data_IF_210864341798
#
_entry.id   IF_210864341798
#
_cell.length_a   1.000
_cell.length_b   1.000
_cell.length_c   1.000
_cell.angle_alpha   90.00
_cell.angle_beta   90.00
_cell.angle_gamma   90.00
#
_symmetry.space_group_name_H-M   'P 1'
#
loop_
_entity.id
_entity.type
_entity.pdbx_description
1 polymer ?
#
# COMPACT_ATOMS: atom_id res chain seq x y z
N UNK A 1 -3.87 -19.18 26.47
CA UNK A 1 -2.88 -18.29 25.71
C UNK A 1 -2.06 -18.92 24.67
N UNK A 2 -2.70 -17.46 23.76
CA UNK A 2 -1.97 -18.05 22.49
C UNK A 2 -0.16 -17.16 22.22
N UNK A 3 0.39 -17.95 21.94
CA UNK A 3 2.31 -17.34 21.72
C UNK A 3 2.15 -16.29 21.15
N UNK A 4 2.76 -14.95 21.19
CA UNK A 4 2.85 -13.72 20.13
C UNK A 4 3.58 -14.72 18.97
N UNK A 5 4.12 -15.14 18.74
CA UNK A 5 5.07 -16.03 17.49
C UNK A 5 4.37 -16.69 16.40
N UNK A 6 3.29 -17.50 17.57
CA UNK A 6 1.77 -18.16 16.98
C UNK A 6 0.87 -17.18 16.00
N UNK A 7 0.78 -16.07 16.50
CA UNK A 7 -0.12 -15.39 15.90
C UNK A 7 0.56 -14.28 14.46
N UNK A 8 1.97 -14.60 14.99
CA UNK A 8 3.11 -13.77 14.13
C UNK A 8 2.80 -14.80 12.62
N UNK A 9 2.84 -15.95 12.83
CA UNK A 9 3.13 -17.32 11.66
C UNK A 9 1.71 -17.38 10.85
N UNK A 10 0.49 -17.15 11.80
CA UNK A 10 -0.56 -17.02 11.19
C UNK A 10 -1.09 -16.11 10.70
N UNK A 11 -0.62 -14.66 10.97
CA UNK A 11 -0.58 -13.58 9.72
C UNK A 11 0.10 -13.89 9.08
N UNK A 12 1.44 -14.00 9.16
CA UNK A 12 2.19 -14.23 7.52
C UNK A 12 1.72 -15.27 6.88
N UNK A 13 0.95 -16.22 7.26
CA UNK A 13 0.30 -17.20 6.40
C UNK A 13 -0.87 -16.97 5.69
N UNK A 14 -1.46 -15.77 6.44
CA UNK A 14 -3.18 -15.57 5.86
C UNK A 14 -2.51 -14.33 4.66
N UNK A 15 -1.16 -13.55 4.58
CA UNK A 15 -0.45 -13.00 3.84
C UNK A 15 -0.33 -14.09 2.83
N UNK A 16 0.34 -15.14 2.84
CA UNK A 16 0.70 -16.02 1.55
C UNK A 16 -0.53 -16.53 1.13
N UNK A 17 -1.65 -16.75 1.95
CA UNK A 17 -2.60 -17.15 0.92
C UNK A 17 -3.49 -15.74 -0.07
N UNK A 18 -3.14 -14.51 0.62
CA UNK A 18 -3.50 -13.60 -0.20
C UNK A 18 -2.89 -13.53 -1.72
N UNK A 19 -1.46 -13.68 -1.76
CA UNK A 19 -0.47 -13.73 -2.27
C UNK A 19 -0.99 -15.02 -3.12
N UNK A 20 -0.96 -16.28 -2.73
CA UNK A 20 -1.59 -17.17 -3.55
C UNK A 20 -2.59 -16.83 -4.45
N UNK A 21 -4.05 -16.38 -4.12
CA UNK A 21 -5.37 -15.84 -4.32
C UNK A 21 -5.06 -14.72 -5.46
N UNK A 22 -4.08 -13.66 -5.58
CA UNK A 22 -3.84 -12.73 -5.94
C UNK A 22 -3.50 -13.38 -7.48
N UNK A 23 -2.65 -14.07 -7.26
CA UNK A 23 -2.04 -15.28 -8.62
C UNK A 23 -2.74 -16.12 -9.60
N UNK A 24 -3.61 -16.76 -8.40
CA UNK A 24 -5.09 -17.45 -9.06
C UNK A 24 -6.36 -16.27 -10.10
N UNK A 25 -6.50 -15.52 -9.43
CA UNK A 25 -7.12 -14.26 -9.64
C UNK A 25 -6.40 -13.66 -11.37
N UNK A 26 -5.08 -13.77 -11.62
CA UNK A 26 -4.48 -13.19 -12.64
C UNK A 26 -4.16 -14.23 -13.67
N UNK A 27 -4.38 -15.67 -13.30
CA UNK A 27 -4.49 -16.77 -13.99
C UNK A 27 -5.79 -17.02 -14.29
N UNK A 28 -7.06 -16.85 -13.58
CA UNK A 28 -8.33 -16.83 -14.54
C UNK A 28 -8.70 -15.79 -15.27
N UNK A 29 -7.88 -14.63 -15.39
CA UNK A 29 -8.32 -13.31 -16.04
C UNK A 29 -7.61 -13.51 -17.29
N UNK A 30 -6.57 -14.46 -17.32
CA UNK A 30 -6.02 -14.63 -18.75
C UNK A 30 -6.72 -16.43 -19.14
N UNK A 31 -7.59 -17.07 -18.78
CA UNK A 31 -8.09 -18.19 -18.98
C UNK A 31 -9.73 -17.33 -19.68
N UNK A 32 -10.03 -16.53 -18.97
CA UNK A 32 -11.42 -15.78 -19.45
C UNK A 32 -11.21 -14.88 -20.97
N UNK A 33 -9.65 -14.27 -20.65
CA UNK A 33 -9.40 -14.07 -22.26
C UNK A 33 -9.38 -14.71 -23.25
N UNK A 34 -8.32 -16.00 -23.02
CA UNK A 34 -8.55 -16.80 -23.73
C UNK A 34 -10.06 -17.43 -24.21
N UNK A 35 -10.69 -17.97 -23.60
CA UNK A 35 -12.46 -18.09 -23.60
C UNK A 35 -13.17 -17.43 -24.82
N UNK A 36 -12.91 -15.65 -24.26
CA UNK A 36 -13.14 -14.89 -25.37
C UNK A 36 -12.23 -14.88 -26.74
N UNK A 37 -11.71 -15.30 -26.92
CA UNK A 37 -10.75 -15.36 -28.42
C UNK A 37 -11.12 -16.78 -28.53
N UNK A 38 -11.47 -17.78 -28.03
CA UNK A 38 -12.65 -19.27 -28.77
C UNK A 38 -13.54 -18.73 -29.10
N UNK A 39 -14.72 -18.11 -28.27
CA UNK A 39 -15.99 -17.56 -28.89
C UNK A 39 -15.73 -16.63 -30.38
N UNK A 40 -15.12 -16.24 -30.13
CA UNK A 40 -15.07 -15.25 -31.77
C UNK A 40 -14.57 -16.37 -32.75
N UNK A 41 -13.55 -17.06 -32.49
CA UNK A 41 -13.05 -18.30 -33.20
C UNK A 41 -14.29 -19.18 -33.77
N UNK A 42 -14.82 -19.59 -32.89
CA UNK A 42 -16.29 -20.55 -32.80
C UNK A 42 -17.14 -19.89 -33.64
N UNK A 43 -17.59 -18.59 -33.23
CA UNK A 43 -18.48 -17.87 -33.98
C UNK A 43 -18.49 -17.63 -35.90
N UNK A 44 -16.98 -17.02 -36.16
CA UNK A 44 -16.67 -17.14 -36.86
C UNK A 44 -16.29 -18.49 -38.10
N UNK A 45 -15.86 -19.22 -37.38
CA UNK A 45 -16.13 -20.54 -37.98
C UNK A 45 -17.74 -21.45 -38.09
N UNK A 46 -18.91 -21.30 -37.37
CA UNK A 46 -20.06 -21.30 -37.92
C UNK A 46 -20.58 -20.49 -39.29
N UNK A 47 -19.95 -19.34 -38.79
CA UNK A 47 -20.27 -18.47 -39.59
C UNK A 47 -19.67 -19.08 -41.58
N UNK A 48 -18.72 -19.56 -41.11
CA UNK A 48 -18.13 -19.82 -42.27
C UNK A 48 -18.75 -21.16 -43.02
N UNK A 49 -18.78 -22.26 -41.65
CA UNK A 49 -19.65 -23.65 -42.47
C UNK A 49 -21.39 -22.68 -42.96
N UNK A 50 -22.16 -22.32 -42.70
CA UNK A 50 -23.08 -21.78 -43.25
C UNK A 50 -22.92 -21.15 -44.30
N UNK A 51 -21.84 -20.43 -44.63
CA UNK A 51 -21.35 -20.22 -46.25
C UNK A 51 -21.44 -20.88 -47.08
N UNK A 52 -20.41 -21.74 -46.45
CA UNK A 52 -20.12 -23.16 -47.42
C UNK A 52 -21.46 -24.21 -47.42
N UNK A 53 -22.78 -23.94 -46.78
CA UNK A 53 -23.58 -24.86 -46.92
C UNK A 53 -24.63 -24.14 -48.00
N UNK A 54 -24.75 -22.89 -47.91
CA UNK A 54 -25.76 -22.04 -48.67
C UNK A 54 -24.75 -22.53 -50.12
N UNK A 55 -23.98 -21.94 -50.11
CA UNK A 55 -23.35 -22.01 -51.57
C UNK A 55 -23.26 -23.38 -52.17
N UNK A 56 -23.37 -24.69 -51.22
CA UNK A 56 -23.33 -26.15 -52.12
C UNK A 56 -25.06 -26.37 -52.52
N UNK A 57 -25.49 -25.95 -51.64
CA UNK A 57 -26.83 -26.12 -52.13
C UNK A 57 -27.52 -25.02 -53.28
N UNK A 58 -26.63 -23.40 -53.43
CA UNK A 58 -27.11 -22.77 -54.33
C UNK A 58 -26.23 -23.73 -55.89
N UNK A 59 -25.14 -24.49 -56.03
CA UNK A 59 -24.53 -24.71 -56.86
C UNK A 59 -25.40 -26.18 -57.31
N UNK A 60 -26.32 -26.56 -56.71
CA UNK A 60 -26.96 -28.05 -56.56
C UNK A 60 -28.16 -27.37 -57.39
N UNK A 61 -28.65 -26.35 -57.10
CA UNK A 61 -29.72 -25.83 -57.43
C UNK A 61 -29.48 -25.11 -59.06
N UNK A 62 -28.49 -24.71 -59.26
CA UNK A 62 -28.04 -23.58 -60.42
C UNK A 62 -28.33 -24.92 -61.45
N UNK A 63 -27.57 -25.86 -61.19
CA UNK A 63 -26.97 -27.20 -62.09
C UNK A 63 -28.52 -27.90 -62.87
N UNK A 64 -29.75 -27.74 -61.42
CA UNK A 64 -31.29 -28.48 -61.76
C UNK A 64 -31.61 -27.43 -62.59
N UNK A 65 -31.84 -26.20 -62.62
CA UNK A 65 -32.43 -25.25 -63.35
C UNK A 65 -31.87 -24.99 -65.14
N UNK A 66 -30.34 -25.48 -65.28
CA UNK A 66 -29.48 -25.64 -65.91
C UNK A 66 -30.16 -26.41 -67.21
N UNK A 67 -30.67 -27.66 -67.07
CA UNK A 67 -30.36 -28.87 -67.68
C UNK A 67 -31.99 -29.56 -68.12
N UNK A 68 -32.68 -28.06 -69.47
CA UNK A 68 -33.90 -28.28 -69.55
C UNK A 68 -33.59 -28.94 -71.22
N UNK A 69 -32.51 -29.06 -71.46
CA UNK A 69 -32.41 -29.68 -72.77
C UNK A 69 -30.91 -30.14 -73.02
N UNK A 70 -31.14 -31.65 -73.32
CA UNK A 70 -30.51 -32.97 -73.58
C UNK A 70 -30.13 -33.37 -72.20
N UNK A 71 -30.60 -34.87 -72.54
CA UNK A 71 -30.30 -36.37 -71.62
C UNK A 71 -28.70 -36.00 -71.68
N UNK A 72 -28.17 -35.72 -70.80
CA UNK A 72 -26.77 -36.17 -70.28
C UNK A 72 -26.50 -36.81 -69.68
N UNK A 73 -25.75 -38.19 -69.83
CA UNK A 73 -25.83 -39.10 -68.21
C UNK A 73 -25.23 -38.51 -66.79
N UNK A 74 -26.60 -38.51 -66.14
CA UNK A 74 -26.49 -38.11 -64.67
C UNK A 74 -24.93 -38.98 -64.35
N UNK A 75 -23.79 -38.29 -63.94
CA UNK A 75 -22.75 -39.42 -63.11
C UNK A 75 -23.20 -39.21 -61.91
N UNK A 76 -23.86 -40.59 -61.45
CA UNK A 76 -23.98 -40.75 -59.95
C UNK A 76 -22.59 -40.52 -59.10
N UNK A 77 -21.46 -40.62 -59.00
CA UNK A 77 -20.47 -40.08 -58.63
C UNK A 77 -20.67 -38.71 -57.99
N UNK A 78 -21.05 -37.77 -58.98
CA UNK A 78 -21.26 -36.54 -58.86
C UNK A 78 -21.78 -36.50 -57.08
N UNK A 79 -23.38 -37.12 -57.86
CA UNK A 79 -24.41 -37.04 -56.82
C UNK A 79 -23.53 -37.47 -55.41
N UNK A 80 -23.03 -38.47 -55.14
CA UNK A 80 -22.19 -39.05 -53.83
C UNK A 80 -21.38 -38.11 -53.60
N UNK A 81 -20.40 -37.46 -54.08
CA UNK A 81 -19.68 -36.63 -54.00
C UNK A 81 -20.45 -35.11 -53.16
N UNK A 82 -21.40 -34.66 -53.62
CA UNK A 82 -21.89 -33.89 -52.96
C UNK A 82 -23.02 -34.17 -51.79
N UNK A 83 -23.36 -35.17 -51.63
CA UNK A 83 -23.79 -35.97 -50.71
C UNK A 83 -22.64 -35.84 -49.30
N UNK A 84 -21.32 -36.78 -49.96
CA UNK A 84 -20.63 -36.41 -48.56
C UNK A 84 -20.64 -35.24 -48.40
N UNK A 85 -20.15 -34.41 -49.25
CA UNK A 85 -19.53 -32.74 -48.44
C UNK A 85 -20.95 -32.18 -47.74
N UNK A 86 -22.25 -32.69 -47.81
CA UNK A 86 -23.03 -32.15 -46.97
C UNK A 86 -22.86 -32.57 -45.65
N UNK A 87 -22.93 -34.03 -46.09
CA UNK A 87 -22.61 -34.63 -44.57
C UNK A 87 -21.69 -34.05 -43.65
N UNK A 88 -20.37 -33.90 -44.38
CA UNK A 88 -19.45 -33.39 -43.35
C UNK A 88 -19.18 -32.45 -42.83
N UNK A 89 -20.21 -31.17 -44.01
CA UNK A 89 -20.42 -29.58 -43.43
C UNK A 89 -21.09 -29.74 -41.85
N UNK A 90 -21.98 -30.66 -42.32
CA UNK A 90 -23.53 -31.00 -41.03
C UNK A 90 -22.31 -31.63 -39.88
N UNK A 91 -21.34 -32.25 -39.86
CA UNK A 91 -20.88 -33.20 -38.80
C UNK A 91 -19.83 -32.11 -38.21
N UNK A 92 -19.27 -31.05 -39.24
CA UNK A 92 -18.04 -30.06 -38.85
C UNK A 92 -19.46 -29.08 -37.50
N UNK A 93 -20.59 -28.44 -38.04
CA UNK A 93 -21.21 -28.00 -37.40
C UNK A 93 -21.60 -28.44 -36.28
N UNK A 94 -21.93 -29.09 -35.85
CA UNK A 94 -22.39 -30.19 -34.63
C UNK A 94 -21.20 -29.87 -34.13
N UNK A 95 -20.09 -30.22 -34.58
CA UNK A 95 -18.81 -30.25 -33.78
C UNK A 95 -18.38 -28.80 -33.40
N UNK A 96 -19.08 -27.76 -34.03
CA UNK A 96 -18.48 -25.98 -33.83
C UNK A 96 -19.81 -26.18 -32.23
N UNK A 97 -20.49 -26.45 -32.20
CA UNK A 97 -22.17 -26.48 -31.76
C UNK A 97 -21.39 -27.04 -29.97
N UNK A 98 -20.52 -27.89 -30.12
CA UNK A 98 -20.54 -28.80 -29.21
C UNK A 98 -19.27 -27.66 -28.22
N UNK A 99 -18.33 -27.17 -28.83
CA UNK A 99 -17.51 -26.40 -28.82
C UNK A 99 -17.74 -25.42 -28.27
N UNK A 100 -18.85 -24.81 -28.55
CA UNK A 100 -19.91 -23.78 -28.37
C UNK A 100 -20.18 -23.87 -26.79
N UNK A 101 -20.85 -25.21 -26.84
CA UNK A 101 -21.58 -26.01 -25.52
C UNK A 101 -20.36 -25.86 -24.66
N UNK A 102 -19.13 -26.38 -24.84
CA UNK A 102 -18.20 -26.85 -23.05
C UNK A 102 -17.39 -25.31 -23.45
N UNK A 103 -17.60 -24.62 -24.34
CA UNK A 103 -16.92 -23.00 -23.64
C UNK A 103 -17.69 -22.38 -23.30
N UNK A 104 -19.28 -22.63 -23.22
CA UNK A 104 -20.04 -21.79 -22.06
C UNK A 104 -19.94 -22.44 -20.93
N UNK A 105 -20.11 -23.62 -21.15
CA UNK A 105 -19.95 -24.31 -18.84
C UNK A 105 -18.22 -23.85 -18.81
N UNK A 106 -17.33 -24.02 -19.49
CA UNK A 106 -16.02 -23.55 -19.29
C UNK A 106 -15.93 -22.14 -18.47
N UNK A 107 -17.08 -21.22 -19.22
CA UNK A 107 -16.97 -19.71 -18.61
C UNK A 107 -17.98 -19.66 -17.20
N UNK A 108 -18.51 -20.83 -17.34
CA UNK A 108 -19.44 -20.98 -16.16
C UNK A 108 -18.62 -21.01 -14.96
N UNK A 109 -18.16 -21.86 -15.00
CA UNK A 109 -16.65 -22.62 -14.34
C UNK A 109 -15.69 -21.16 -13.74
N UNK A 110 -15.54 -20.84 -14.43
CA UNK A 110 -14.60 -19.50 -14.49
C UNK A 110 -15.17 -18.27 -13.20
N UNK A 111 -16.93 -18.08 -13.76
CA UNK A 111 -17.26 -17.37 -13.20
C UNK A 111 -17.69 -17.97 -11.66
N UNK A 112 -17.81 -18.89 -11.69
CA UNK A 112 -18.20 -19.54 -10.45
C UNK A 112 -16.76 -19.61 -9.38
N UNK A 113 -15.40 -20.16 -9.98
CA UNK A 113 -14.35 -19.69 -9.50
C UNK A 113 -13.68 -18.23 -8.81
N UNK A 114 -14.10 -17.56 -9.73
CA UNK A 114 -13.98 -15.71 -9.58
C UNK A 114 -15.14 -15.35 -8.20
N UNK A 115 -16.14 -15.67 -8.36
CA UNK A 115 -17.10 -15.62 -7.05
C UNK A 115 -16.13 -16.34 -5.61
N UNK A 116 -15.60 -17.78 -5.68
CA UNK A 116 -15.01 -18.50 -4.58
C UNK A 116 -13.95 -17.44 -4.27
N UNK A 117 -13.43 -17.05 -5.18
CA UNK A 117 -12.07 -16.16 -4.76
C UNK A 117 -12.50 -15.29 -4.29
N UNK A 118 -12.80 -14.49 -4.15
CA UNK A 118 -13.50 -13.30 -3.68
C UNK A 118 -14.36 -13.83 -2.09
N UNK A 119 -14.55 -14.71 -1.95
CA UNK A 119 -15.53 -15.22 -0.51
C UNK A 119 -14.43 -15.42 -0.07
N UNK A 120 -13.38 -16.19 -0.21
CA UNK A 120 -12.14 -16.66 0.52
C UNK A 120 -11.39 -15.12 0.78
N UNK A 121 -11.50 -13.91 0.00
CA UNK A 121 -10.73 -12.65 0.42
C UNK A 121 -11.44 -12.33 1.73
N UNK A 122 -12.66 -12.02 1.36
CA UNK A 122 -13.49 -11.69 2.80
C UNK A 122 -13.17 -12.32 3.99
N UNK A 123 -13.24 -13.98 4.03
CA UNK A 123 -12.70 -14.97 5.01
C UNK A 123 -11.27 -14.50 5.40
N UNK A 124 -10.69 -14.52 4.58
CA UNK A 124 -9.08 -14.17 5.47
C UNK A 124 -8.76 -12.64 5.26
N UNK A 125 -9.33 -11.73 5.01
CA UNK A 125 -9.66 -10.14 5.85
C UNK A 125 -9.92 -10.40 7.15
N UNK A 126 -11.34 -11.00 7.06
CA UNK A 126 -12.11 -11.26 8.53
C UNK A 126 -11.24 -12.19 9.41
N UNK A 127 -10.79 -12.88 8.61
CA UNK A 127 -9.47 -14.01 9.93
C UNK A 127 -8.33 -12.65 10.36
N UNK A 128 -7.87 -12.12 9.13
CA UNK A 128 -6.27 -11.27 9.75
C UNK A 128 -7.31 -10.10 10.50
N UNK A 129 -8.26 -9.40 10.46
CA UNK A 129 -8.62 -8.69 11.60
C UNK A 129 -8.86 -9.44 12.91
N UNK A 130 -9.34 -10.71 12.86
CA UNK A 130 -9.26 -11.08 14.10
C UNK A 130 -8.12 -11.88 14.73
N UNK A 131 -7.36 -12.19 14.26
CA UNK A 131 -5.91 -11.86 14.70
C UNK A 131 -5.35 -10.76 15.09
N UNK A 132 -5.49 -9.71 14.01
CA UNK A 132 -4.81 -8.53 14.69
C UNK A 132 -5.66 -7.83 16.18
N UNK A 133 -7.30 -8.37 16.34
CA UNK A 133 -7.14 -7.89 17.55
C UNK A 133 -6.77 -7.97 18.55
N UNK A 134 -6.57 -9.50 18.54
CA UNK A 134 -5.86 -10.58 19.60
C UNK A 134 -4.89 -10.26 20.06
N UNK A 135 -3.92 -9.16 19.45
CA UNK A 135 -2.32 -8.84 19.31
C UNK A 135 -2.58 -7.06 20.23
N UNK A 136 -3.32 -6.57 20.04
CA UNK A 136 -4.00 -5.18 20.29
C UNK A 136 -3.39 -5.06 21.87
N UNK A 137 -2.86 -4.18 22.36
CA UNK A 137 -2.69 -3.92 23.93
C UNK A 137 -2.57 -2.47 24.53
N UNK A 138 -3.67 -2.23 25.05
CA UNK A 138 -3.67 -0.56 25.76
C UNK A 138 -2.22 -0.48 25.83
N UNK A 139 -2.45 1.05 25.62
CA UNK A 139 -1.24 1.60 25.65
C UNK A 139 -1.14 2.53 27.24
N UNK A 140 -2.23 2.29 28.25
CA UNK A 140 -2.73 2.48 29.50
C UNK A 140 -1.05 1.68 30.63
N UNK A 141 -0.90 0.90 29.91
CA UNK A 141 0.21 -0.07 30.84
C UNK A 141 1.50 0.22 30.87
N UNK A 142 1.86 1.31 29.83
CA UNK A 142 3.06 2.17 29.76
C UNK A 142 3.38 3.03 29.95
N UNK A 143 2.26 3.78 30.50
CA UNK A 143 1.97 5.44 30.75
C UNK A 143 2.74 5.92 32.55
N UNK A 144 2.90 4.52 33.54
CA UNK A 144 3.42 4.53 34.34
C UNK A 144 5.18 4.52 34.38
N UNK A 145 5.45 3.97 33.04
CA UNK A 145 6.86 3.90 32.94
C UNK A 145 7.14 4.89 32.35
N UNK A 146 6.54 6.05 31.60
CA UNK A 146 6.61 6.98 30.85
C UNK A 146 6.73 8.22 31.32
N UNK A 147 6.09 8.29 32.40
CA UNK A 147 5.78 9.14 33.76
C UNK A 147 7.19 8.98 34.31
N UNK A 148 7.45 7.58 35.08
CA UNK A 148 8.43 7.75 35.49
C UNK A 148 9.86 8.13 35.16
N UNK A 149 10.51 8.23 33.45
CA UNK A 149 11.25 8.52 32.79
C UNK A 149 11.62 9.91 32.50
N UNK A 150 9.87 11.20 32.65
CA UNK A 150 10.04 12.35 32.64
C UNK A 150 10.15 12.93 33.75
N UNK A 151 9.65 12.11 35.13
CA UNK A 151 10.31 12.55 36.28
C UNK A 151 11.92 12.20 36.84
N UNK A 152 12.43 11.33 35.98
CA UNK A 152 13.60 11.04 36.45
C UNK A 152 14.61 12.18 35.70
N UNK A 153 14.56 12.36 33.81
CA UNK A 153 14.86 13.20 33.10
C UNK A 153 14.50 14.96 34.05
N UNK A 154 13.57 15.28 34.32
CA UNK A 154 13.39 16.24 35.06
C UNK A 154 14.60 16.49 36.68
N UNK A 155 14.61 15.81 37.20
CA UNK A 155 15.72 15.13 38.45
C UNK A 155 16.61 15.71 38.16
N UNK A 156 17.14 14.61 37.23
CA UNK A 156 18.68 14.93 36.53
C UNK A 156 19.48 16.14 35.74
N UNK A 157 17.87 16.88 35.12
CA UNK A 157 18.24 18.26 34.71
C UNK A 157 17.71 19.50 35.97
N UNK A 158 17.85 19.31 37.15
CA UNK A 158 17.52 19.84 38.03
C UNK A 158 16.04 21.30 37.45
N UNK A 159 14.86 20.15 37.05
CA UNK A 159 13.66 21.32 36.63
C UNK A 159 12.72 20.62 37.15
N UNK A 160 11.61 20.86 36.72
CA UNK A 160 10.05 20.18 37.25
C UNK A 160 9.08 19.98 35.85
N UNK A 161 9.07 19.11 36.04
CA UNK A 161 8.07 18.64 34.87
C UNK A 161 7.71 17.42 35.14
N UNK A 162 6.25 17.33 34.71
CA UNK A 162 5.01 16.33 34.58
C UNK A 162 4.64 15.59 33.34
N UNK A 163 3.97 14.37 33.69
CA UNK A 163 3.24 14.19 32.20
C UNK A 163 1.50 13.54 32.49
N UNK A 164 1.04 14.22 31.05
CA UNK A 164 0.17 14.43 31.14
C UNK A 164 -0.63 13.18 30.36
N UNK A 165 -1.35 12.17 29.72
CA UNK A 165 -1.20 11.16 28.91
C UNK A 165 -3.18 11.32 28.86
N UNK A 166 -3.47 11.52 27.51
CA UNK A 166 -4.89 11.81 26.86
C UNK A 166 -4.82 10.46 25.68
N UNK A 167 -5.85 9.89 25.74
CA UNK A 167 -6.27 8.90 25.44
C UNK A 167 -5.53 7.12 25.32
N UNK A 168 -4.90 7.29 26.93
CA UNK A 168 -4.53 6.37 26.70
C UNK A 168 -5.13 4.31 27.16
N UNK A 169 -6.52 4.81 26.87
CA UNK A 169 -7.21 3.79 26.82
C UNK A 169 -7.07 3.02 25.02
N UNK A 170 -6.89 3.49 24.21
CA UNK A 170 -6.53 4.00 22.82
C UNK A 170 -5.68 2.39 23.10
N UNK A 171 -6.17 1.17 22.21
CA UNK A 171 -5.00 0.33 21.70
C UNK A 171 -4.30 0.15 20.67
N UNK A 172 -3.02 -0.48 20.52
CA UNK A 172 -1.97 -0.45 19.26
C UNK A 172 -1.69 -1.61 19.31
N UNK A 173 -1.24 -1.98 17.92
CA UNK A 173 -0.36 -3.30 17.80
C UNK A 173 0.74 -3.53 18.37
N UNK A 174 1.09 -4.40 19.31
CA UNK A 174 2.34 -5.28 20.28
C UNK A 174 3.45 -4.24 19.79
N UNK A 175 3.80 -4.84 18.46
CA UNK A 175 4.85 -5.05 17.94
C UNK A 175 4.96 -3.55 17.31
N UNK A 176 4.25 -2.08 16.68
CA UNK A 176 4.21 -1.34 16.76
C UNK A 176 4.55 -0.37 18.49
N UNK A 177 3.93 -0.93 19.05
CA UNK A 177 4.02 -0.23 20.42
C UNK A 177 5.78 -0.53 20.90
N UNK A 178 5.85 -2.18 21.00
CA UNK A 178 7.18 -2.38 21.59
C UNK A 178 8.21 -1.40 20.85
N UNK A 179 8.04 -0.90 19.58
CA UNK A 179 9.26 -0.75 18.64
C UNK A 179 9.31 1.00 18.88
N UNK A 180 8.03 1.70 19.27
CA UNK A 180 7.84 2.81 19.77
C UNK A 180 8.13 3.28 21.01
N UNK A 181 8.10 2.42 21.89
CA UNK A 181 8.12 2.94 23.13
C UNK A 181 9.69 3.87 23.19
N UNK A 182 10.92 3.25 22.33
CA UNK A 182 12.26 3.77 22.92
C UNK A 182 11.99 5.18 22.29
N UNK A 183 11.82 5.45 20.82
CA UNK A 183 11.07 7.23 20.46
C UNK A 183 10.51 8.07 21.11
N UNK A 184 9.42 7.08 21.96
CA UNK A 184 8.38 8.20 22.71
C UNK A 184 9.67 8.56 23.80
N UNK A 185 10.01 7.60 24.37
CA UNK A 185 11.53 7.61 25.88
C UNK A 185 12.03 9.29 25.52
N UNK A 186 12.53 8.80 24.39
CA UNK A 186 13.87 9.83 23.61
C UNK A 186 12.56 11.17 23.21
N UNK A 187 11.87 11.14 22.99
CA UNK A 187 10.94 12.57 22.92
C UNK A 187 11.21 13.30 24.14
N UNK A 188 10.63 12.41 25.28
CA UNK A 188 10.05 12.63 26.64
C UNK A 188 11.19 13.38 27.06
N UNK A 189 12.11 12.69 26.78
CA UNK A 189 13.40 13.38 27.47
C UNK A 189 14.03 14.44 27.18
N UNK A 190 13.94 14.25 25.27
CA UNK A 190 14.12 15.84 24.74
C UNK A 190 13.37 17.13 25.26
N UNK A 191 11.97 16.39 25.32
CA UNK A 191 11.30 17.64 25.64
C UNK A 191 11.55 18.15 27.08
N UNK A 192 11.91 17.63 28.30
CA UNK A 192 12.01 17.47 29.86
C UNK A 192 14.23 18.34 29.51
N UNK A 193 14.66 18.19 28.71
CA UNK A 193 16.41 18.12 28.96
C UNK A 193 16.67 19.78 27.77
N UNK A 194 15.68 19.76 26.61
CA UNK A 194 15.42 20.83 25.81
C UNK A 194 14.77 21.85 26.07
N UNK A 195 12.90 21.28 26.04
CA UNK A 195 12.38 22.15 25.98
C UNK A 195 11.71 22.93 26.81
N UNK A 196 11.71 22.02 28.35
CA UNK A 196 11.28 22.69 29.89
C UNK A 196 12.38 23.70 29.98
N UNK A 197 11.67 24.90 30.63
CA UNK A 197 13.05 25.92 31.27
C UNK A 197 13.23 25.52 32.89
N UNK A 198 14.37 25.92 32.82
CA UNK A 198 14.17 25.82 34.75
C UNK A 198 13.34 26.80 35.72
N UNK A 199 12.88 26.43 36.76
CA UNK A 199 11.83 26.89 37.31
C UNK A 199 11.72 28.24 37.72
N UNK A 200 13.12 28.95 37.94
CA UNK A 200 13.00 30.33 38.05
C UNK A 200 12.88 31.05 36.80
N UNK A 201 13.18 30.26 35.34
CA UNK A 201 13.27 30.95 34.20
C UNK A 201 11.84 30.87 33.53
N UNK A 202 10.75 29.96 34.24
CA UNK A 202 9.58 29.53 33.69
C UNK A 202 8.65 30.89 34.75
N UNK A 203 9.12 30.99 36.24
CA UNK A 203 8.16 32.27 36.97
C UNK A 203 8.24 32.97 36.23
N UNK A 204 9.67 33.91 35.84
CA UNK A 204 10.21 35.35 35.32
C UNK A 204 8.96 35.26 33.70
N UNK A 205 8.90 34.33 32.92
CA UNK A 205 8.16 34.07 31.87
C UNK A 205 6.57 34.07 32.28
N UNK A 206 6.17 33.75 33.18
CA UNK A 206 4.88 33.86 33.78
C UNK A 206 4.16 32.46 33.93
N UNK A 207 5.40 31.34 33.45
CA UNK A 207 4.66 30.27 33.66
C UNK A 207 4.41 29.37 34.87
N UNK A 208 3.48 28.37 35.22
CA UNK A 208 4.19 28.00 36.17
C UNK A 208 5.70 27.12 36.29
N UNK A 209 5.76 26.84 37.91
CA UNK A 209 7.13 26.23 37.78
C UNK A 209 7.25 25.36 37.25
N UNK A 210 6.21 24.40 37.47
CA UNK A 210 5.98 22.97 36.99
C UNK A 210 5.92 22.83 35.47
N UNK A 211 7.00 22.49 34.75
CA UNK A 211 6.23 22.27 32.85
C UNK A 211 5.74 21.17 32.97
N UNK A 212 4.95 21.21 31.92
CA UNK A 212 4.00 20.51 31.02
C UNK A 212 3.92 19.75 30.19
N UNK A 213 4.10 18.16 30.39
CA UNK A 213 4.45 17.60 29.04
C UNK A 213 2.84 16.74 28.43
N UNK A 214 2.36 17.13 27.57
CA UNK A 214 1.01 16.34 27.32
C UNK A 214 1.32 15.38 26.39
N UNK A 215 0.72 14.19 26.30
CA UNK A 215 0.77 13.14 25.55
C UNK A 215 -0.38 12.54 24.92
N UNK A 216 -1.23 12.79 23.51
CA UNK A 216 -2.37 12.46 23.49
C UNK A 216 -2.09 11.57 22.24
N UNK A 217 -2.94 10.25 22.01
CA UNK A 217 -3.23 9.36 21.59
C UNK A 217 -4.52 9.44 20.90
N UNK A 218 -4.59 9.73 19.76
CA UNK A 218 -5.81 9.44 18.90
C UNK A 218 -5.84 8.75 17.61
N UNK A 219 -7.19 7.89 17.47
CA UNK A 219 -7.10 6.83 15.77
C UNK A 219 -8.11 8.00 15.00
N UNK A 220 -7.50 7.90 13.94
CA UNK A 220 -8.04 8.69 12.59
C UNK A 220 -8.11 7.85 11.29
N UNK A 221 -9.34 6.35 11.19
CA UNK A 221 -9.56 5.76 10.09
C UNK A 221 -8.13 5.13 10.24
N UNK A 222 -7.51 4.33 9.38
CA UNK A 222 -6.28 3.90 9.62
C UNK A 222 -5.31 3.78 10.34
N UNK A 223 -5.00 5.06 10.76
CA UNK A 223 -3.42 5.52 11.15
C UNK A 223 -4.20 5.75 12.99
N UNK A 224 -3.06 5.72 13.81
CA UNK A 224 -2.70 6.06 15.05
C UNK A 224 -1.95 7.49 15.42
N UNK A 225 -2.63 8.39 15.74
CA UNK A 225 -1.77 9.63 15.85
C UNK A 225 -1.35 9.62 17.27
N UNK A 226 -0.06 9.94 17.60
CA UNK A 226 0.44 10.52 18.74
C UNK A 226 0.96 11.30 18.82
N UNK A 227 0.61 12.45 19.71
CA UNK A 227 1.09 13.97 19.80
C UNK A 227 1.83 14.31 21.30
N UNK A 228 3.08 14.48 21.11
CA UNK A 228 3.64 14.67 21.90
C UNK A 228 4.03 16.53 22.23
N UNK A 229 3.47 17.32 23.37
CA UNK A 229 4.01 18.32 23.33
C UNK A 229 4.21 18.84 24.59
N UNK A 230 4.96 19.91 24.51
CA UNK A 230 5.60 20.90 25.56
C UNK A 230 5.22 21.76 25.73
N UNK A 231 5.07 22.34 26.97
CA UNK A 231 4.82 24.44 26.92
C UNK A 231 6.22 25.26 27.47
N UNK A 232 7.29 24.62 26.69
CA UNK A 232 8.57 25.08 27.23
C UNK A 232 8.95 26.23 26.18
N UNK A 233 10.24 26.58 26.09
CA UNK A 233 10.88 27.54 25.31
C UNK A 233 10.75 27.54 23.84
N UNK A 234 10.12 26.22 23.26
CA UNK A 234 10.12 26.21 21.78
C UNK A 234 11.51 25.77 21.54
N UNK A 235 11.91 25.60 20.04
CA UNK A 235 12.91 25.18 19.59
C UNK A 235 13.43 26.73 19.35
N UNK A 236 14.68 27.05 19.56
CA UNK A 236 15.93 27.55 18.72
C UNK A 236 16.21 27.67 17.21
N UNK A 237 15.44 28.27 16.43
CA UNK A 237 15.44 27.70 14.96
C UNK A 237 17.30 28.57 14.22
N UNK A 238 17.28 29.70 14.94
CA UNK A 238 18.63 30.51 15.02
C UNK A 238 19.89 29.79 15.35
N UNK A 239 19.62 28.83 16.38
CA UNK A 239 20.63 28.05 16.64
C UNK A 239 20.77 26.89 16.05
N UNK A 240 19.84 25.98 15.60
CA UNK A 240 19.50 24.80 14.85
C UNK A 240 20.06 25.11 13.25
N UNK A 241 19.68 26.55 12.62
CA UNK A 241 20.62 27.16 11.32
C UNK A 241 21.68 26.79 11.56
N UNK A 242 22.42 28.28 12.95
CA UNK A 242 23.62 27.84 12.91
C UNK A 242 24.66 26.97 12.87
N UNK A 243 23.87 25.74 13.91
CA UNK A 243 24.42 24.73 13.49
C UNK A 243 24.53 23.45 12.44
N UNK A 244 23.50 23.83 11.64
CA UNK A 244 23.64 23.32 10.04
C UNK A 244 24.25 23.93 9.34
N UNK A 245 24.48 24.84 9.18
CA UNK A 245 26.06 25.39 8.56
C UNK A 245 27.02 25.45 9.23
N UNK A 246 27.42 24.94 10.51
CA UNK A 246 28.31 24.57 10.97
C UNK A 246 28.91 23.09 10.12
N UNK A 247 27.98 22.25 10.47
CA UNK A 247 27.59 20.90 10.04
C UNK A 247 27.95 21.02 7.88
N UNK A 248 27.39 22.04 7.71
CA UNK A 248 28.11 22.30 6.16
C UNK A 248 26.68 21.00 5.59
N UNK A 249 25.62 20.94 6.23
CA UNK A 249 23.77 20.34 5.69
C UNK A 249 23.02 21.54 5.26
N UNK A 250 23.82 23.04 5.38
CA UNK A 250 23.06 23.99 4.56
C UNK A 250 23.99 25.09 4.26
N UNK A 251 23.80 26.08 3.30
CA UNK A 251 24.94 27.28 3.16
C UNK A 251 24.32 28.20 3.66
N UNK A 252 25.27 29.17 4.56
CA UNK A 252 24.61 30.41 4.93
C UNK A 252 24.06 31.29 4.42
N UNK A 253 23.87 31.56 3.07
CA UNK A 253 23.04 32.33 2.56
C UNK A 253 21.68 31.58 1.67
N UNK A 254 21.42 30.59 2.09
CA UNK A 254 20.58 29.86 1.29
C UNK A 254 19.21 30.22 2.58
N UNK A 255 17.91 30.29 1.75
CA UNK A 255 17.21 30.57 2.55
C UNK A 255 15.56 29.38 2.44
N UNK A 256 15.91 29.08 4.05
CA UNK A 256 15.14 28.29 4.66
C UNK A 256 13.76 28.64 5.18
N UNK A 257 12.45 27.99 4.97
CA UNK A 257 11.32 28.18 5.90
C UNK A 257 11.55 27.50 7.14
N UNK A 258 11.07 27.93 8.43
CA UNK A 258 10.81 27.37 9.38
C UNK A 258 10.64 25.80 9.82
N UNK A 259 10.04 25.50 8.95
CA UNK A 259 10.01 24.04 8.60
C UNK A 259 10.71 23.44 8.29
N UNK A 260 11.98 23.94 6.87
CA UNK A 260 12.97 23.12 6.71
C UNK A 260 14.37 23.29 7.95
N UNK A 261 14.19 24.97 8.48
CA UNK A 261 15.36 24.33 9.69
C UNK A 261 15.01 23.57 10.70
N UNK A 262 13.59 23.27 10.71
CA UNK A 262 13.21 21.96 12.06
C UNK A 262 14.03 20.75 11.57
N UNK A 263 13.47 20.88 10.16
CA UNK A 263 13.87 19.22 9.49
C UNK A 263 15.28 19.02 9.42
N UNK A 264 16.14 19.99 9.88
CA UNK A 264 17.48 19.30 10.26
C UNK A 264 17.77 19.02 11.13
N UNK A 265 17.29 18.97 12.38
CA UNK A 265 17.26 18.21 13.54
C UNK A 265 17.22 16.89 13.38
N UNK A 266 16.41 16.11 12.40
CA UNK A 266 16.13 14.84 11.99
C UNK A 266 17.64 14.09 11.11
N UNK A 267 18.49 14.79 10.90
CA UNK A 267 19.67 14.39 9.91
C UNK A 267 20.73 13.71 10.43
N UNK A 268 21.27 13.04 9.89
CA UNK A 268 22.29 11.68 11.05
C UNK A 268 23.13 13.12 11.37
N UNK A 269 23.26 12.96 12.92
CA UNK A 269 24.61 13.81 13.18
C UNK A 269 24.69 14.88 13.57
N UNK A 270 23.16 15.28 13.65
CA UNK A 270 23.01 16.66 14.04
C UNK A 270 22.63 17.14 15.57
N UNK A 271 23.21 16.05 16.22
CA UNK A 271 22.98 16.28 17.61
C UNK A 271 23.69 17.51 18.22
N UNK A 272 22.61 18.40 19.15
CA UNK A 272 23.47 19.46 19.54
C UNK A 272 24.37 19.53 20.83
N UNK A 273 24.31 18.25 21.15
CA UNK A 273 24.72 17.58 22.88
C UNK A 273 26.40 17.59 22.35
N UNK A 274 27.29 18.66 22.64
CA UNK A 274 28.80 18.85 22.42
C UNK A 274 29.38 17.93 23.53
N UNK A 275 28.62 17.33 23.93
CA UNK A 275 29.40 15.87 24.93
C UNK A 275 28.82 14.80 24.82
N UNK A 276 29.70 13.58 24.24
CA UNK A 276 29.18 12.43 24.88
C UNK A 276 28.56 12.29 26.53
N UNK A 277 27.46 12.61 26.92
CA UNK A 277 26.90 11.82 28.30
C UNK A 277 26.86 10.86 28.41
N UNK A 278 27.70 9.81 28.75
CA UNK A 278 28.07 8.64 28.78
C UNK A 278 26.71 7.78 29.52
N UNK A 279 26.01 8.44 30.55
CA UNK A 279 24.95 8.05 31.15
C UNK A 279 23.47 7.66 30.17
N UNK A 280 23.44 7.82 28.56
CA UNK A 280 22.55 7.07 28.20
C UNK A 280 23.36 6.30 26.89
N UNK A 281 23.32 5.62 27.62
CA UNK A 281 24.29 3.74 26.55
C UNK A 281 23.87 3.46 25.20
N UNK A 282 23.65 4.54 24.72
CA UNK A 282 23.46 4.38 23.07
C UNK A 282 23.20 5.87 22.41
N UNK A 283 24.21 6.17 21.47
CA UNK A 283 23.80 7.86 21.18
C UNK A 283 22.40 7.98 20.20
N UNK A 284 21.11 7.80 21.05
CA UNK A 284 19.83 7.64 20.05
C UNK A 284 20.03 9.33 19.84
N UNK A 285 19.95 9.79 18.67
CA UNK A 285 19.45 10.98 18.21
C UNK A 285 18.09 11.26 17.81
N UNK A 286 17.61 12.33 17.22
CA UNK A 286 16.23 12.24 16.64
C UNK A 286 16.61 11.48 15.18
N UNK A 287 17.44 11.94 14.67
CA UNK A 287 17.44 10.71 13.22
C UNK A 287 16.66 9.54 13.08
N UNK A 288 17.60 8.38 14.95
CA UNK A 288 17.10 7.62 15.24
C UNK A 288 15.64 7.41 15.35
N UNK A 289 14.55 8.26 15.99
CA UNK A 289 13.60 8.54 16.08
C UNK A 289 12.65 8.09 14.75
N UNK A 290 12.83 9.42 13.71
CA UNK A 290 12.69 9.69 12.69
C UNK A 290 12.83 8.27 11.54
N UNK A 291 13.89 7.66 11.95
CA UNK A 291 13.85 6.29 10.95
C UNK A 291 13.12 5.29 11.76
N UNK A 292 13.15 5.32 12.83
CA UNK A 292 12.43 3.86 13.43
C UNK A 292 10.85 4.06 13.05
N UNK A 293 10.30 5.67 13.02
CA UNK A 293 9.01 5.94 12.49
C UNK A 293 8.93 5.35 11.02
N UNK A 294 9.85 5.67 10.24
CA UNK A 294 9.43 5.39 8.64
C UNK A 294 9.36 3.67 8.64
N UNK A 295 10.70 3.18 9.28
CA UNK A 295 10.48 1.46 9.15
C UNK A 295 9.13 1.06 9.10
N UNK A 296 8.25 1.83 10.68
CA UNK A 296 6.71 1.41 10.37
C UNK A 296 5.96 1.66 9.80
N UNK A 297 6.20 2.82 8.62
CA UNK A 297 5.48 3.25 7.42
C UNK A 297 4.86 4.33 8.09
N UNK A 298 5.27 4.91 8.95
CA UNK A 298 4.57 6.38 9.68
C UNK A 298 5.29 7.70 9.27
N UNK A 299 4.67 8.37 9.50
CA UNK A 299 5.66 10.22 9.57
C UNK A 299 5.95 11.16 10.85
N UNK A 300 6.64 11.47 10.75
CA UNK A 300 6.73 12.95 11.63
C UNK A 300 6.95 14.06 11.56
N UNK A 301 5.94 14.65 12.10
CA UNK A 301 5.65 16.06 11.85
C UNK A 301 6.28 16.85 13.44
N UNK A 302 6.97 18.30 13.53
CA UNK A 302 7.12 19.48 13.98
C UNK A 302 6.60 20.36 14.34
N UNK A 303 6.59 20.79 14.98
CA UNK A 303 5.91 22.29 15.18
C UNK A 303 6.39 22.79 16.48
N UNK A 304 6.85 24.31 16.34
CA UNK A 304 6.81 25.04 17.44
C UNK A 304 6.93 26.42 17.39
N UNK A 305 6.67 27.15 18.36
CA UNK A 305 6.53 28.22 18.95
C UNK A 305 7.09 28.72 20.14
N UNK A 306 7.81 29.49 19.61
CA UNK A 306 8.80 30.31 20.60
C UNK A 306 7.94 31.44 21.80
N UNK A 307 8.43 30.43 22.97
CA UNK A 307 7.79 30.43 24.38
C UNK A 307 6.71 29.72 24.83
N UNK A 308 6.40 29.05 23.58
CA UNK A 308 4.97 28.19 23.54
C UNK A 308 5.15 26.66 24.06
N UNK A 309 6.35 26.50 23.62
CA UNK A 309 6.86 24.87 23.26
C UNK A 309 6.96 24.38 22.16
N UNK A 310 7.11 23.20 22.03
CA UNK A 310 7.40 21.76 20.95
C UNK A 310 6.08 21.03 20.88
N UNK A 311 5.86 20.74 19.53
CA UNK A 311 4.91 19.94 19.38
C UNK A 311 5.35 18.50 18.75
N UNK A 312 5.48 17.67 18.73
CA UNK A 312 5.97 16.39 17.93
C UNK A 312 4.60 15.42 17.57
N UNK A 313 4.24 15.63 16.07
CA UNK A 313 3.30 14.50 15.77
C UNK A 313 3.61 13.42 14.75
N UNK A 314 3.35 12.17 15.35
CA UNK A 314 3.77 10.87 14.76
C UNK A 314 2.70 10.20 14.68
N UNK A 315 2.30 9.85 13.42
CA UNK A 315 1.57 9.34 12.59
C UNK A 315 1.90 7.80 12.05
N UNK A 316 1.23 6.51 12.40
CA UNK A 316 1.49 5.71 12.66
C UNK A 316 0.49 4.56 11.95
N UNK A 317 0.81 3.56 10.81
CA UNK A 317 -0.62 2.74 10.93
C UNK A 317 -0.54 2.21 11.76
N UNK A 318 -2.24 1.68 11.93
CA UNK A 318 -2.56 1.26 13.18
C UNK A 318 -2.23 -0.23 12.84
N UNK A 319 -1.99 -1.27 12.04
CA UNK A 319 -1.38 -2.39 11.55
C UNK A 319 -0.20 -1.96 10.98
N UNK A 320 0.79 -3.20 11.44
CA UNK A 320 1.31 -3.58 10.28
C UNK A 320 0.86 -3.75 8.58
N UNK A 321 1.08 -2.78 8.23
CA UNK A 321 -0.53 -3.26 6.79
C UNK A 321 0.46 -3.73 5.79
N UNK A 322 0.17 -4.65 5.23
CA UNK A 322 0.09 -5.80 3.90
C UNK A 322 -0.61 -4.50 2.93
N UNK A 323 0.53 -3.93 2.13
CA UNK A 323 0.08 -2.67 1.34
C UNK A 323 0.29 -4.07 -0.10
N UNK A 324 -0.98 -3.83 -1.20
CA UNK A 324 -0.84 -3.94 -1.99
C UNK A 324 -0.38 -3.41 -3.18
N UNK A 325 0.67 -3.98 -4.07
CA UNK A 325 1.58 -3.18 -5.04
C UNK A 325 2.06 -3.52 -6.49
N UNK A 326 1.59 -2.78 -7.39
CA UNK A 326 1.87 -3.23 -8.47
C UNK A 326 3.55 -3.11 -8.68
N UNK A 327 4.15 -4.16 -8.92
CA UNK A 327 5.75 -4.54 -9.07
C UNK A 327 6.12 -4.07 -10.25
N UNK A 328 6.87 -3.19 -10.75
CA UNK A 328 7.15 -2.54 -12.22
C UNK A 328 8.71 -2.81 -12.43
N UNK A 329 8.92 -3.20 -13.26
CA UNK A 329 10.81 -3.37 -13.83
C UNK A 329 10.74 -2.02 -14.70
N UNK A 330 12.00 -1.53 -14.25
CA UNK A 330 12.72 -0.35 -15.34
C UNK A 330 14.12 -0.54 -15.26
N UNK A 331 14.40 -1.33 -16.24
CA UNK A 331 16.25 -1.92 -16.36
C UNK A 331 16.41 -3.06 -15.67
N UNK A 332 17.19 -3.17 -14.91
CA UNK A 332 17.35 -4.19 -14.14
C UNK A 332 16.70 -4.27 -12.43
N UNK A 333 16.15 -3.09 -12.14
CA UNK A 333 15.63 -2.71 -10.65
C UNK A 333 14.03 -2.98 -11.16
N UNK A 334 13.70 -3.24 -9.75
CA UNK A 334 12.21 -3.45 -9.54
C UNK A 334 11.44 -2.60 -8.63
N UNK A 335 10.51 -1.76 -8.58
CA UNK A 335 10.19 -0.86 -8.24
C UNK A 335 8.22 -1.38 -7.71
N UNK A 336 8.15 -1.56 -6.34
CA UNK A 336 6.86 -1.56 -5.71
C UNK A 336 5.82 -0.11 -5.45
N UNK A 337 5.15 0.33 -6.29
CA UNK A 337 4.14 0.87 -6.72
C UNK A 337 2.70 0.59 -6.11
N UNK A 338 2.31 1.30 -4.45
CA UNK A 338 1.09 0.85 -3.77
C UNK A 338 0.12 1.43 -4.85
N UNK A 339 -0.87 0.05 -4.77
CA UNK A 339 -2.35 0.01 -5.92
C UNK A 339 -3.30 1.38 -5.40
N UNK A 340 -3.31 1.92 -4.41
CA UNK A 340 -4.02 2.51 -4.10
C UNK A 340 -3.76 4.26 -5.11
N UNK A 341 -2.60 4.67 -5.39
CA UNK A 341 -1.74 5.41 -6.22
C UNK A 341 -1.64 4.64 -7.72
N UNK A 342 -2.31 4.04 -8.18
CA UNK A 342 -2.50 3.22 -9.53
C UNK A 342 -3.61 3.48 -9.80
N UNK A 343 -4.24 4.59 -10.73
CA UNK A 343 -4.93 5.10 -11.06
C UNK A 343 -5.43 3.86 -12.56
N UNK A 344 -4.56 3.57 -13.07
CA UNK A 344 -4.93 2.28 -14.54
C UNK A 344 -3.53 2.24 -15.07
N UNK A 345 -3.38 1.17 -15.60
CA UNK A 345 -2.02 1.24 -16.79
C UNK A 345 -2.44 0.87 -18.41
N UNK A 346 -1.77 1.81 -19.14
CA UNK A 346 -1.83 2.20 -19.97
C UNK A 346 -0.81 1.41 -20.76
N UNK A 347 -1.49 0.66 -22.13
CA UNK A 347 -0.10 0.33 -23.22
C UNK A 347 0.03 1.09 -24.35
N UNK A 348 1.12 1.92 -24.32
CA UNK A 348 1.07 2.37 -25.20
C UNK A 348 2.70 1.95 -26.49
N UNK A 349 2.75 2.15 -27.99
CA UNK A 349 3.83 1.91 -28.53
C UNK A 349 5.12 2.35 -28.29
N UNK A 350 6.12 2.38 -28.19
CA UNK A 350 7.59 2.70 -27.75
C UNK A 350 7.65 4.19 -28.58
N UNK A 351 7.11 4.13 -29.63
CA UNK A 351 7.08 5.66 -30.78
C UNK A 351 6.78 6.76 -29.87
N UNK A 352 4.92 6.43 -29.03
CA UNK A 352 4.29 7.35 -28.38
C UNK A 352 4.85 8.38 -26.83
N UNK A 353 5.71 7.01 -26.22
CA UNK A 353 6.35 6.96 -25.14
C UNK A 353 6.94 8.13 -25.16
N UNK A 354 8.08 8.26 -26.34
CA UNK A 354 9.08 9.42 -26.16
C UNK A 354 8.48 10.70 -26.31
N UNK A 355 6.73 11.14 -26.75
CA UNK A 355 6.28 12.01 -27.01
C UNK A 355 5.35 12.69 -25.57
N UNK A 356 5.11 11.47 -24.58
CA UNK A 356 4.68 11.48 -23.38
C UNK A 356 5.61 12.09 -22.19
N UNK A 357 6.92 11.49 -22.65
CA UNK A 357 7.71 11.83 -21.38
C UNK A 357 8.34 13.05 -21.31
N UNK A 358 8.13 13.92 -22.36
CA UNK A 358 8.47 15.06 -22.31
C UNK A 358 7.17 16.31 -21.90
N UNK A 359 6.18 15.89 -21.59
CA UNK A 359 4.94 16.74 -21.08
C UNK A 359 5.21 16.43 -19.16
N UNK A 360 4.77 17.47 -18.30
CA UNK A 360 4.74 17.42 -16.93
C UNK A 360 3.28 16.67 -16.47
N UNK A 361 2.67 16.69 -17.51
CA UNK A 361 1.30 15.68 -16.81
C UNK A 361 0.73 14.85 -18.65
N UNK A 362 0.76 13.70 -18.57
CA UNK A 362 -0.16 12.89 -19.85
C UNK A 362 -1.54 12.55 -19.06
N UNK A 363 -2.42 13.23 -19.87
CA UNK A 363 -3.77 12.44 -19.73
C UNK A 363 -4.17 11.52 -20.76
N UNK A 364 -4.52 10.80 -20.33
CA UNK A 364 -4.93 9.65 -21.17
C UNK A 364 -6.67 9.38 -21.16
N UNK A 365 -7.28 9.52 -22.30
CA UNK A 365 -8.73 9.29 -22.43
C UNK A 365 -8.90 7.85 -22.07
N UNK A 366 -10.08 7.91 -21.61
CA UNK A 366 -10.43 6.55 -21.80
C UNK A 366 -11.30 6.06 -22.98
#
# INVERSE_FOLDING_TARGET
RVSAELLDQLLNNAGEVSIARARLEQQLGSVEFNLGELSRTVTRLKEQLRKLEIETETQILHRHEGDTSYRSEFDPLELDRYSSLHQFSRALAESASDVASLQQLLESLVAEAQNLLQQQSRTVTELQNGLMRTRMVSFQRHVQRLARIVRQAAADSGKQAELVVEGATGELDRQVLERMLPPFEHLLRNAVAHGIEAPAERARAGKSETGQIRMALQREGAEVIVQVCDDGAGMNLKAIRDKGVELGLIRADQHLSDEDIMQLVLEAGFSTAGALTQTAGRGVGMDVVATEIKKLGGALHMETVAGQGTTFTVRLPFTLAVSHALVVRTGDEYYALPLPMVEGVVRLPRAEVAEHLGRDSASFDH
#
